data_IF_082093875879
#
_entry.id   IF_082093875879
#
_cell.length_a   1.000
_cell.length_b   1.000
_cell.length_c   1.000
_cell.angle_alpha   90.00
_cell.angle_beta   90.00
_cell.angle_gamma   90.00
#
_symmetry.space_group_name_H-M   'P 1'
#
loop_
_entity.id
_entity.type
_entity.pdbx_description
1 polymer ?
#
# COMPACT_ATOMS: atom_id res chain seq x y z
N UNK A 1 3.38 -10.16 31.53
CA UNK A 1 4.64 -11.18 31.91
C UNK A 1 4.09 -11.17 33.52
N UNK A 2 3.27 -12.56 33.92
CA UNK A 2 2.80 -12.87 35.09
C UNK A 2 3.67 -12.71 36.49
N UNK A 3 2.98 -11.75 37.30
CA UNK A 3 3.90 -11.98 38.62
C UNK A 3 3.73 -13.03 39.76
N UNK A 4 3.61 -14.23 38.76
CA UNK A 4 3.92 -15.80 39.13
C UNK A 4 5.03 -16.33 38.81
N UNK A 5 5.48 -15.68 37.50
CA UNK A 5 7.19 -15.93 36.86
C UNK A 5 8.03 -15.68 37.84
N UNK A 6 7.53 -14.05 37.97
CA UNK A 6 8.76 -13.37 39.01
C UNK A 6 9.11 -14.29 40.06
N UNK A 7 7.42 -14.80 40.89
CA UNK A 7 7.93 -15.07 42.35
C UNK A 7 8.46 -16.62 42.25
N UNK A 8 8.42 -17.07 41.30
CA UNK A 8 8.87 -18.91 40.94
C UNK A 8 10.62 -18.07 40.66
N UNK A 9 11.13 -17.28 39.81
CA UNK A 9 12.71 -16.90 39.59
C UNK A 9 12.99 -16.36 41.08
N UNK A 10 12.59 -15.52 41.88
CA UNK A 10 12.98 -15.57 43.16
C UNK A 10 13.21 -16.38 44.03
N UNK A 11 12.38 -17.24 43.90
CA UNK A 11 12.82 -18.76 45.13
C UNK A 11 13.62 -19.08 44.58
N UNK A 12 13.41 -19.82 42.96
CA UNK A 12 14.57 -20.44 42.68
C UNK A 12 16.04 -19.38 43.20
N UNK A 13 16.18 -18.37 42.72
CA UNK A 13 17.03 -17.74 42.59
C UNK A 13 17.54 -17.11 44.37
N UNK A 14 16.66 -17.54 45.24
CA UNK A 14 16.99 -18.14 46.99
C UNK A 14 17.68 -18.87 46.95
N UNK A 15 17.22 -20.04 46.06
CA UNK A 15 17.81 -21.86 46.90
C UNK A 15 18.98 -21.75 46.26
N UNK A 16 19.00 -21.46 45.08
CA UNK A 16 20.57 -21.45 44.19
C UNK A 16 21.70 -21.00 45.18
N UNK A 17 21.36 -19.43 45.83
CA UNK A 17 22.38 -18.73 46.73
C UNK A 17 22.15 -19.48 48.38
N UNK A 18 21.32 -19.97 48.43
CA UNK A 18 21.51 -20.93 49.52
C UNK A 18 22.07 -22.12 49.66
N UNK A 19 22.46 -22.82 48.24
CA UNK A 19 23.16 -23.98 47.40
C UNK A 19 24.47 -23.39 47.86
N UNK A 20 25.05 -22.90 47.09
CA UNK A 20 26.12 -22.22 46.60
C UNK A 20 26.86 -21.93 48.13
N UNK A 21 25.91 -21.46 48.99
CA UNK A 21 26.93 -21.00 50.34
C UNK A 21 26.79 -22.42 51.16
N UNK A 22 26.18 -23.57 50.93
CA UNK A 22 26.06 -24.81 51.36
C UNK A 22 27.54 -25.39 50.81
N UNK A 23 27.38 -25.31 49.51
CA UNK A 23 29.09 -26.00 49.25
C UNK A 23 30.07 -25.25 49.27
N UNK A 24 29.82 -23.72 49.80
CA UNK A 24 31.01 -23.45 49.88
C UNK A 24 31.75 -23.62 51.22
N UNK A 25 30.93 -23.94 52.12
CA UNK A 25 31.34 -24.14 53.84
C UNK A 25 31.64 -25.57 53.29
N UNK A 26 31.03 -26.49 52.66
CA UNK A 26 31.62 -28.45 52.73
C UNK A 26 33.35 -28.19 51.74
N UNK A 27 32.87 -27.45 51.58
CA UNK A 27 34.61 -27.32 50.26
C UNK A 27 35.58 -26.27 51.56
N UNK A 28 35.38 -25.43 51.94
CA UNK A 28 36.10 -25.22 52.48
C UNK A 28 36.93 -25.90 54.42
N UNK A 29 35.75 -26.97 54.37
CA UNK A 29 36.05 -28.22 55.42
C UNK A 29 36.38 -29.22 55.23
N UNK A 30 36.93 -29.57 53.98
CA UNK A 30 36.97 -30.55 53.07
C UNK A 30 39.06 -30.99 52.97
N UNK A 31 39.87 -29.58 52.65
CA UNK A 31 41.24 -29.02 52.60
C UNK A 31 41.67 -29.53 54.25
N UNK A 32 40.89 -29.88 55.11
CA UNK A 32 41.70 -29.95 56.59
C UNK A 32 41.98 -31.39 56.78
N UNK A 33 43.31 -31.97 55.86
CA UNK A 33 44.17 -33.16 56.01
C UNK A 33 43.92 -34.54 56.99
N UNK A 34 42.61 -34.51 57.58
CA UNK A 34 42.26 -36.02 58.26
C UNK A 34 40.52 -35.89 58.27
N UNK A 35 40.17 -36.80 57.19
CA UNK A 35 38.85 -37.46 57.96
C UNK A 35 38.54 -38.75 56.70
N UNK A 36 38.62 -39.67 57.10
CA UNK A 36 37.31 -40.51 56.76
C UNK A 36 36.03 -39.82 56.73
N UNK A 37 35.07 -40.08 55.78
CA UNK A 37 33.99 -39.24 56.06
C UNK A 37 33.48 -39.85 56.79
N UNK A 38 33.19 -39.40 58.04
CA UNK A 38 31.82 -39.96 59.21
C UNK A 38 30.33 -40.41 58.05
N UNK A 39 29.62 -41.72 58.71
CA UNK A 39 28.58 -41.69 57.63
C UNK A 39 27.75 -40.80 57.87
N UNK A 40 27.35 -39.70 59.01
CA UNK A 40 26.48 -38.91 59.30
C UNK A 40 26.67 -37.47 58.55
N UNK A 41 27.73 -37.53 58.18
CA UNK A 41 28.13 -36.48 57.25
C UNK A 41 28.03 -37.12 55.73
N UNK A 42 28.26 -38.36 55.02
CA UNK A 42 27.91 -38.76 53.88
C UNK A 42 26.17 -38.54 53.48
N UNK A 43 25.27 -38.98 54.54
CA UNK A 43 23.92 -39.01 54.33
C UNK A 43 23.84 -38.02 54.04
N UNK A 44 23.85 -36.44 54.53
CA UNK A 44 23.98 -35.29 54.76
C UNK A 44 24.19 -34.74 53.18
N UNK A 45 25.43 -35.25 52.69
CA UNK A 45 25.71 -34.44 51.13
C UNK A 45 24.99 -35.56 50.68
N UNK A 46 24.60 -36.59 50.79
CA UNK A 46 23.44 -37.14 49.76
C UNK A 46 22.27 -36.86 49.61
N UNK A 47 21.78 -36.17 50.75
CA UNK A 47 20.50 -35.62 50.51
C UNK A 47 20.62 -34.19 49.97
N UNK A 48 21.81 -33.46 50.25
CA UNK A 48 21.26 -32.47 49.84
C UNK A 48 22.17 -32.31 47.91
N UNK A 49 22.60 -33.32 47.52
CA UNK A 49 23.02 -33.95 46.24
C UNK A 49 21.29 -33.90 45.32
N UNK A 50 20.53 -35.10 45.95
CA UNK A 50 19.45 -35.28 45.53
C UNK A 50 18.47 -34.32 45.90
N UNK A 51 18.19 -33.39 46.49
CA UNK A 51 17.72 -32.21 47.03
C UNK A 51 18.02 -31.19 45.17
N UNK A 52 19.04 -30.78 45.01
CA UNK A 52 20.05 -30.01 43.80
C UNK A 52 19.05 -30.76 42.68
N UNK A 53 19.30 -32.34 42.24
CA UNK A 53 19.14 -32.51 41.61
C UNK A 53 17.42 -32.73 41.03
N UNK A 54 16.54 -32.61 41.89
CA UNK A 54 15.00 -32.13 42.26
C UNK A 54 14.72 -30.81 41.65
N UNK A 55 15.19 -29.65 42.45
CA UNK A 55 15.01 -28.48 41.99
C UNK A 55 15.45 -28.50 40.29
N UNK A 56 16.87 -29.13 39.99
CA UNK A 56 17.44 -28.46 38.34
C UNK A 56 16.47 -29.54 37.34
N UNK A 57 15.85 -30.50 37.91
CA UNK A 57 15.08 -30.68 37.05
C UNK A 57 13.31 -30.19 37.10
N UNK A 58 12.80 -29.58 37.91
CA UNK A 58 11.89 -28.71 38.26
C UNK A 58 12.42 -27.46 37.22
N UNK A 59 13.52 -27.00 37.06
CA UNK A 59 14.05 -25.38 36.76
C UNK A 59 13.72 -26.14 34.93
N UNK A 60 14.07 -26.99 34.58
CA UNK A 60 14.46 -27.74 33.06
C UNK A 60 12.88 -28.00 32.85
N UNK A 61 12.05 -28.11 33.63
CA UNK A 61 10.99 -28.72 32.82
C UNK A 61 9.82 -27.02 32.83
N UNK A 62 10.03 -26.18 34.07
CA UNK A 62 9.57 -25.23 33.98
C UNK A 62 10.06 -24.35 32.71
N UNK A 63 11.52 -23.96 32.39
CA UNK A 63 11.80 -23.52 31.61
C UNK A 63 11.51 -23.75 29.67
N UNK A 64 11.70 -25.50 29.61
CA UNK A 64 10.93 -26.09 28.27
C UNK A 64 9.54 -25.76 28.57
N UNK A 65 8.59 -25.56 29.48
CA UNK A 65 6.93 -25.38 28.95
C UNK A 65 6.46 -24.11 28.80
N UNK A 66 7.55 -23.51 29.79
CA UNK A 66 6.85 -22.55 29.54
C UNK A 66 7.14 -21.48 28.26
N UNK A 67 8.57 -22.16 28.00
CA UNK A 67 9.43 -21.72 26.54
C UNK A 67 8.50 -22.09 25.82
N UNK A 68 7.87 -23.26 25.96
CA UNK A 68 7.11 -23.98 24.77
C UNK A 68 5.71 -22.85 24.05
N UNK A 69 4.70 -22.96 25.51
CA UNK A 69 4.01 -22.04 25.44
C UNK A 69 3.89 -20.83 25.37
N UNK A 70 4.95 -20.40 25.10
CA UNK A 70 5.70 -18.75 25.32
C UNK A 70 5.81 -18.44 23.06
N UNK A 71 6.31 -19.36 23.04
CA UNK A 71 6.71 -19.58 21.34
C UNK A 71 5.40 -19.53 21.02
N UNK A 72 4.59 -20.97 20.94
CA UNK A 72 3.50 -21.07 20.29
C UNK A 72 2.42 -19.71 20.23
N UNK A 73 2.38 -19.08 21.47
CA UNK A 73 1.81 -18.20 21.04
C UNK A 73 1.97 -16.54 20.61
N UNK A 74 3.68 -16.97 20.62
CA UNK A 74 3.81 -15.78 19.49
C UNK A 74 3.94 -16.16 18.07
N UNK A 75 4.00 -17.48 17.94
CA UNK A 75 3.64 -17.99 16.28
C UNK A 75 2.19 -17.66 15.87
N UNK A 76 1.44 -17.92 16.44
CA UNK A 76 0.54 -17.50 16.29
C UNK A 76 -0.52 -16.03 16.00
N UNK A 77 0.16 -15.46 16.86
CA UNK A 77 0.38 -13.99 16.81
C UNK A 77 0.81 -13.13 15.04
N UNK A 78 1.99 -14.16 15.05
CA UNK A 78 2.62 -13.77 13.55
C UNK A 78 1.86 -13.80 12.62
N UNK A 79 0.96 -15.58 12.88
CA UNK A 79 0.63 -15.62 11.38
C UNK A 79 -0.79 -14.93 11.00
N UNK A 80 -1.66 -14.60 12.68
CA UNK A 80 -2.70 -13.34 12.32
C UNK A 80 -2.29 -12.48 11.88
N UNK A 81 -0.78 -11.38 12.38
CA UNK A 81 -0.59 -11.01 11.63
C UNK A 81 -0.18 -10.60 10.11
N UNK A 82 0.38 -11.89 9.59
CA UNK A 82 0.97 -11.84 8.21
C UNK A 82 -0.34 -12.54 7.65
N UNK A 83 -1.75 -12.90 8.00
CA UNK A 83 -2.88 -12.47 7.25
C UNK A 83 -3.93 -11.62 6.97
N UNK A 84 -3.19 -10.43 8.38
CA UNK A 84 -4.09 -9.62 8.20
C UNK A 84 -3.60 -8.43 7.24
N UNK A 85 -2.16 -8.49 6.84
CA UNK A 85 -0.97 -7.64 6.28
C UNK A 85 -1.62 -8.00 4.43
N UNK A 86 -1.30 -9.54 4.53
CA UNK A 86 -1.99 -9.90 3.06
C UNK A 86 -3.49 -9.46 2.60
N UNK A 87 -4.33 -9.76 3.07
CA UNK A 87 -5.56 -9.33 3.29
C UNK A 87 -5.76 -7.52 3.30
N UNK A 88 -4.67 -6.89 3.53
CA UNK A 88 -5.02 -5.51 3.25
C UNK A 88 -3.81 -5.35 1.96
N UNK A 89 -3.39 -5.86 1.66
CA UNK A 89 -2.59 -5.65 0.38
C UNK A 89 -3.16 -6.20 -0.80
N UNK A 90 -4.45 -6.71 -0.74
CA UNK A 90 -5.24 -7.64 -1.77
C UNK A 90 -6.27 -7.13 -1.81
N UNK A 91 -6.48 -5.59 -0.68
CA UNK A 91 -7.64 -4.68 -1.07
C UNK A 91 -7.14 -3.32 -1.50
N UNK A 92 -5.45 -3.35 -1.31
CA UNK A 92 -5.29 -1.86 -2.06
C UNK A 92 -4.87 -2.19 -3.27
N UNK A 93 -4.15 -3.49 -3.77
CA UNK A 93 -4.25 -3.98 -5.38
C UNK A 93 -5.24 -3.77 -5.85
N UNK A 94 -6.47 -4.26 -5.28
CA UNK A 94 -7.75 -4.03 -5.91
C UNK A 94 -8.13 -2.96 -5.97
N UNK A 95 -8.22 -2.04 -4.91
CA UNK A 95 -8.60 -0.47 -5.24
C UNK A 95 -7.19 0.05 -6.26
N UNK A 96 -6.29 -0.22 -6.39
CA UNK A 96 -5.37 0.41 -7.63
C UNK A 96 -5.73 -0.28 -8.62
N UNK A 97 -5.97 -1.67 -8.85
CA UNK A 97 -6.75 -2.26 -10.35
C UNK A 97 -8.02 -0.86 -10.83
N UNK A 98 -8.80 -0.46 -9.65
CA UNK A 98 -10.30 0.21 -10.10
C UNK A 98 -9.96 1.29 -10.28
N UNK A 99 -8.62 2.27 -9.74
CA UNK A 99 -8.47 3.23 -10.06
C UNK A 99 -7.84 3.70 -11.31
N UNK A 100 -6.87 2.59 -11.67
CA UNK A 100 -5.92 2.86 -13.29
C UNK A 100 -6.95 2.30 -14.15
N UNK A 101 -8.19 1.61 -13.91
CA UNK A 101 -8.84 1.74 -14.76
C UNK A 101 -10.39 2.78 -15.33
N UNK A 102 -10.53 3.09 -14.00
CA UNK A 102 -11.05 4.69 -14.06
C UNK A 102 -10.32 5.95 -14.99
N UNK A 103 -8.82 5.99 -14.34
CA UNK A 103 -8.14 7.39 -14.75
C UNK A 103 -7.81 6.72 -16.32
N UNK A 104 -7.75 6.05 -16.89
CA UNK A 104 -7.87 5.27 -18.24
C UNK A 104 -9.13 5.62 -19.07
N UNK A 105 -10.11 5.79 -18.04
CA UNK A 105 -11.42 6.55 -18.91
C UNK A 105 -11.76 8.04 -18.64
N UNK A 106 -10.74 8.96 -17.82
CA UNK A 106 -10.83 10.28 -17.67
C UNK A 106 -10.33 10.87 -18.96
N UNK A 107 -11.61 11.57 -19.68
CA UNK A 107 -10.45 12.25 -20.64
C UNK A 107 -10.71 14.18 -20.16
N UNK A 108 -9.22 14.55 -20.73
CA UNK A 108 -9.06 15.95 -20.78
C UNK A 108 -10.11 16.84 -21.56
N UNK A 109 -11.13 17.21 -20.95
CA UNK A 109 -12.13 17.88 -21.71
C UNK A 109 -11.72 19.53 -22.38
N UNK A 110 -11.73 19.95 -22.95
CA UNK A 110 -11.13 20.96 -24.22
C UNK A 110 -12.98 21.91 -23.93
N UNK A 111 -13.21 23.22 -24.16
CA UNK A 111 -14.06 23.67 -24.78
C UNK A 111 -13.51 24.80 -25.71
N UNK A 112 -14.09 25.14 -26.70
CA UNK A 112 -13.30 26.26 -27.58
C UNK A 112 -14.51 27.13 -28.06
N UNK A 113 -14.01 28.16 -28.26
CA UNK A 113 -15.24 29.26 -28.51
C UNK A 113 -15.25 30.33 -29.47
N UNK A 114 -15.98 30.22 -30.39
CA UNK A 114 -16.25 31.33 -31.47
C UNK A 114 -15.57 30.92 -32.72
N UNK A 115 -14.93 29.38 -32.82
CA UNK A 115 -14.42 29.14 -34.27
C UNK A 115 -14.78 29.55 -35.61
N UNK A 116 -14.13 30.31 -36.11
CA UNK A 116 -14.81 31.12 -36.91
C UNK A 116 -14.28 30.08 -38.61
N UNK A 117 -15.84 29.77 -39.42
CA UNK A 117 -15.59 29.07 -40.16
C UNK A 117 -16.17 30.07 -41.14
N UNK A 118 -15.55 29.52 -42.86
CA UNK A 118 -16.06 30.08 -43.94
C UNK A 118 -17.55 29.61 -44.46
N UNK A 119 -18.73 30.23 -44.70
CA UNK A 119 -19.83 29.91 -44.67
C UNK A 119 -19.49 30.37 -46.25
N UNK A 120 -19.91 29.10 -46.88
CA UNK A 120 -19.90 29.89 -48.53
C UNK A 120 -21.25 29.38 -49.34
N UNK A 121 -22.35 30.33 -49.30
CA UNK A 121 -23.77 29.51 -50.07
C UNK A 121 -23.45 28.62 -51.00
N UNK A 122 -22.40 29.00 -52.10
CA UNK A 122 -22.14 28.58 -53.22
C UNK A 122 -21.19 27.02 -53.38
N UNK A 123 -20.83 27.23 -52.47
CA UNK A 123 -19.61 25.78 -52.54
C UNK A 123 -19.69 25.03 -50.89
N UNK A 124 -20.00 23.77 -50.82
CA UNK A 124 -19.96 22.87 -50.13
C UNK A 124 -18.09 22.54 -49.53
N UNK A 125 -17.44 23.72 -48.63
CA UNK A 125 -15.95 23.49 -48.55
C UNK A 125 -15.89 23.29 -47.57
N UNK A 126 -14.88 22.12 -47.28
CA UNK A 126 -14.65 21.58 -45.86
C UNK A 126 -13.35 22.46 -45.72
N UNK A 127 -13.42 22.64 -44.46
CA UNK A 127 -12.22 23.97 -43.50
C UNK A 127 -11.39 22.66 -42.90
N UNK A 128 -10.00 23.09 -43.10
CA UNK A 128 -9.49 22.67 -42.16
C UNK A 128 -8.79 23.13 -41.28
N UNK A 129 -8.96 23.11 -39.74
CA UNK A 129 -8.63 23.63 -38.24
C UNK A 129 -7.98 23.24 -37.70
N UNK A 130 -6.91 23.58 -37.58
CA UNK A 130 -5.53 23.32 -36.35
C UNK A 130 -5.63 23.49 -35.16
N UNK A 131 -5.84 22.66 -34.06
CA UNK A 131 -5.90 22.60 -32.60
C UNK A 131 -4.56 23.87 -32.35
N UNK A 132 -3.20 23.83 -32.67
CA UNK A 132 -2.28 24.66 -32.53
C UNK A 132 -2.51 26.22 -32.93
N UNK A 133 -4.11 26.55 -33.38
CA UNK A 133 -4.26 27.70 -33.78
C UNK A 133 -5.46 28.37 -32.97
N UNK A 134 -6.24 27.10 -32.09
CA UNK A 134 -6.50 27.52 -30.71
C UNK A 134 -6.36 27.29 -29.95
N UNK A 135 -7.22 28.66 -29.11
CA UNK A 135 -7.13 28.49 -27.49
C UNK A 135 -8.32 27.98 -26.91
N UNK A 136 -8.25 27.30 -25.90
CA UNK A 136 -9.73 27.01 -25.13
C UNK A 136 -10.60 28.45 -24.47
N UNK A 137 -11.48 27.91 -23.84
CA UNK A 137 -12.48 29.21 -23.29
C UNK A 137 -11.86 30.25 -22.40
N UNK A 138 -11.21 29.53 -21.75
CA UNK A 138 -10.23 30.55 -21.00
C UNK A 138 -9.27 31.59 -21.38
N UNK A 139 -8.87 31.10 -23.13
CA UNK A 139 -8.04 31.78 -23.50
C UNK A 139 -6.59 31.15 -23.35
N UNK A 140 -6.22 30.25 -23.18
CA UNK A 140 -4.78 29.10 -23.10
C UNK A 140 -5.11 28.28 -24.22
N UNK A 141 -4.00 28.17 -24.89
CA UNK A 141 -3.84 27.38 -26.22
C UNK A 141 -3.86 25.67 -25.76
N UNK A 142 -4.21 25.54 -26.80
CA UNK A 142 -4.54 23.61 -26.53
C UNK A 142 -3.50 23.35 -26.67
N UNK A 143 -3.18 21.94 -26.16
CA UNK A 143 -2.09 20.94 -26.11
C UNK A 143 -1.80 20.90 -27.25
N UNK A 144 -0.89 20.03 -27.02
CA UNK A 144 -0.44 18.87 -28.60
C UNK A 144 -1.36 17.74 -28.15
N UNK A 145 -2.24 16.74 -28.73
CA UNK A 145 -2.52 15.97 -28.72
C UNK A 145 -1.74 14.86 -29.06
N UNK A 146 -1.46 13.49 -28.53
CA UNK A 146 -0.62 12.44 -29.51
C UNK A 146 -1.41 11.73 -29.68
N UNK A 147 -3.04 11.63 -29.52
CA UNK A 147 -3.89 10.69 -30.41
C UNK A 147 -5.23 11.45 -30.91
N UNK A 148 -5.21 11.24 -31.95
CA UNK A 148 -6.75 11.88 -32.48
C UNK A 148 -7.86 12.08 -31.44
N UNK A 149 -8.04 13.35 -30.72
CA UNK A 149 -9.16 13.16 -29.72
C UNK A 149 -10.96 13.43 -30.19
N UNK A 150 -11.73 13.11 -29.73
CA UNK A 150 -13.10 13.20 -29.87
C UNK A 150 -13.88 14.68 -29.79
N UNK A 151 -14.33 15.11 -31.06
CA UNK A 151 -14.90 16.26 -30.99
C UNK A 151 -16.58 16.76 -31.36
N UNK A 152 -16.77 17.05 -30.89
CA UNK A 152 -18.39 17.70 -31.15
C UNK A 152 -18.48 19.41 -31.13
N UNK A 153 -19.08 19.62 -32.44
CA UNK A 153 -19.09 20.85 -32.98
C UNK A 153 -20.67 21.28 -33.13
N UNK A 154 -20.83 22.42 -32.46
CA UNK A 154 -22.47 22.81 -32.17
C UNK A 154 -21.88 24.27 -32.78
N UNK A 155 -22.78 24.09 -34.38
CA UNK A 155 -23.22 25.58 -35.06
C UNK A 155 -24.29 26.48 -34.52
N UNK A 156 -24.21 27.77 -34.41
CA UNK A 156 -24.49 28.68 -34.11
C UNK A 156 -25.12 29.31 -35.27
N UNK A 157 -26.40 27.98 -35.67
CA UNK A 157 -27.28 28.45 -36.87
C UNK A 157 -26.33 28.13 -38.06
N UNK A 158 -25.60 27.07 -37.50
CA UNK A 158 -25.19 26.48 -39.36
C UNK A 158 -25.07 24.73 -38.99
N UNK A 159 -25.39 24.13 -39.65
CA UNK A 159 -25.34 22.73 -39.80
C UNK A 159 -24.27 22.36 -39.59
N UNK A 160 -23.27 21.87 -39.18
CA UNK A 160 -21.96 20.87 -39.22
C UNK A 160 -21.51 20.03 -39.10
N UNK A 161 -20.84 18.93 -40.06
CA UNK A 161 -20.23 17.94 -39.90
C UNK A 161 -18.65 17.98 -39.68
N UNK A 162 -18.41 16.88 -39.20
CA UNK A 162 -16.95 16.67 -38.79
C UNK A 162 -16.85 15.52 -39.72
N UNK A 163 -15.81 16.02 -41.13
CA UNK A 163 -15.43 14.92 -41.49
C UNK A 163 -13.97 14.14 -41.25
N UNK A 164 -13.56 14.35 -40.98
CA UNK A 164 -12.12 13.94 -40.41
C UNK A 164 -11.36 14.56 -39.07
N UNK A 165 -10.68 14.01 -38.05
CA UNK A 165 -10.31 14.08 -36.92
C UNK A 165 -8.72 13.46 -36.84
N UNK A 166 -7.33 14.06 -37.07
CA UNK A 166 -6.45 13.95 -36.68
C UNK A 166 -6.04 14.69 -35.32
N UNK A 167 -4.59 14.07 -34.60
CA UNK A 167 -3.89 14.83 -33.37
C UNK A 167 -3.55 16.43 -33.75
N UNK A 168 -3.63 16.69 -34.89
CA UNK A 168 -3.21 18.32 -35.50
C UNK A 168 -4.25 18.81 -35.34
N UNK A 169 -5.07 18.54 -36.35
CA UNK A 169 -6.71 19.31 -36.89
C UNK A 169 -7.91 18.74 -36.90
N UNK A 170 -8.95 19.07 -37.44
CA UNK A 170 -9.87 18.55 -38.00
C UNK A 170 -10.63 19.45 -38.84
N UNK A 171 -11.39 18.70 -40.16
CA UNK A 171 -11.71 19.20 -41.14
C UNK A 171 -13.63 18.99 -40.92
N UNK A 172 -14.07 20.19 -40.92
CA UNK A 172 -15.68 20.62 -41.10
C UNK A 172 -15.84 20.85 -41.94
N UNK A 173 -17.34 20.27 -42.62
CA UNK A 173 -18.19 21.04 -43.29
C UNK A 173 -19.51 21.21 -43.43
N UNK A 174 -20.35 22.46 -43.68
CA UNK A 174 -21.38 22.51 -43.77
C UNK A 174 -22.27 21.80 -44.60
N UNK A 175 -23.42 21.34 -43.96
CA UNK A 175 -24.26 19.92 -44.34
C UNK A 175 -25.23 20.93 -44.77
N UNK A 176 -25.90 21.82 -44.55
CA UNK A 176 -27.27 22.47 -45.34
C UNK A 176 -27.04 23.63 -45.70
N UNK A 177 -27.47 24.37 -46.67
CA UNK A 177 -27.41 25.82 -47.11
C UNK A 177 -27.48 26.44 -46.23
N UNK A 178 -27.11 27.77 -45.76
CA UNK A 178 -27.98 29.17 -45.93
C UNK A 178 -28.57 29.90 -46.32
N UNK A 179 -29.37 30.08 -46.66
CA UNK A 179 -30.51 31.20 -47.25
C UNK A 179 -30.31 32.47 -46.46
N UNK A 180 -29.35 33.28 -46.82
CA UNK A 180 -29.49 34.93 -46.74
C UNK A 180 -28.33 34.74 -45.22
N UNK A 181 -26.76 35.19 -45.66
CA UNK A 181 -26.10 35.34 -44.97
C UNK A 181 -24.96 36.69 -45.54
N UNK A 182 -25.44 37.23 -44.64
CA UNK A 182 -24.54 39.09 -45.11
C UNK A 182 -23.51 38.42 -44.50
N UNK A 183 -23.05 37.52 -43.68
CA UNK A 183 -21.73 37.50 -43.22
C UNK A 183 -20.76 36.37 -43.89
N UNK A 184 -19.36 36.58 -44.29
CA UNK A 184 -18.31 36.11 -44.95
C UNK A 184 -18.50 34.73 -43.81
N UNK A 185 -18.48 34.76 -42.53
CA UNK A 185 -18.00 33.92 -41.52
C UNK A 185 -18.84 33.35 -40.87
N UNK A 186 -19.28 32.02 -40.11
CA UNK A 186 -20.24 31.60 -39.21
C UNK A 186 -19.32 31.58 -37.97
N UNK A 187 -19.44 31.16 -36.76
CA UNK A 187 -19.20 31.04 -36.06
C UNK A 187 -19.38 29.84 -35.17
N UNK A 188 -18.88 28.88 -34.37
CA UNK A 188 -19.25 27.21 -34.04
C UNK A 188 -18.38 27.37 -32.39
N UNK A 189 -18.92 26.57 -31.36
CA UNK A 189 -18.35 26.20 -30.27
C UNK A 189 -18.10 24.77 -30.69
N UNK A 190 -16.98 24.51 -29.86
CA UNK A 190 -16.25 22.85 -30.04
C UNK A 190 -16.41 22.50 -28.57
N UNK A 191 -16.47 20.87 -28.80
CA UNK A 191 -16.01 20.55 -26.95
C UNK A 191 -15.52 19.14 -27.64
N UNK A 192 -13.89 19.03 -27.10
CA UNK A 192 -12.85 18.12 -27.48
C UNK A 192 -12.68 17.09 -25.90
N UNK A 193 -12.86 15.99 -25.98
CA UNK A 193 -12.10 15.29 -24.85
C UNK A 193 -11.25 14.43 -26.06
N UNK A 194 -10.06 14.59 -25.09
CA UNK A 194 -8.19 13.79 -25.35
C UNK A 194 -8.02 12.78 -24.38
N UNK A 195 -7.78 11.68 -24.51
CA UNK A 195 -7.57 10.23 -23.59
C UNK A 195 -5.99 9.96 -23.80
N UNK A 196 -5.21 11.05 -24.39
CA UNK A 196 -3.66 11.05 -24.23
C UNK A 196 -3.27 10.76 -22.62
#
# INVERSE_FOLDING_TARGET
MSAIIYILLVIVGGLLIWDIRILSKISKNADGGNSKLNDEKYFDLKYQIKLLQSIAAILIFGATFFGYSTFKGIEDKFQEKLENLEKQTDTLENKVKKYNETVRYNPRIFVVNNVKFQSDITTRKADTIYFKDLNDSFGKKLPLFEKSPLLNVQGRAVDLNVIEVTSQYFVVSQTSYRLNSENKYDSFDIWIASFD
#
